data_IF_859530242339
#
_entry.id   IF_859530242339
#
_cell.length_a   1.000
_cell.length_b   1.000
_cell.length_c   1.000
_cell.angle_alpha   90.00
_cell.angle_beta   90.00
_cell.angle_gamma   90.00
#
_symmetry.space_group_name_H-M   'P 1'
#
loop_
_entity.id
_entity.type
_entity.pdbx_description
1 polymer ?
#
# COMPACT_ATOMS: atom_id res chain seq x y z
N UNK A 1 -5.26 12.02 8.21
CA UNK A 1 -4.13 13.08 7.89
C UNK A 1 -4.77 14.75 8.43
N UNK A 2 -4.14 15.59 9.06
CA UNK A 2 -4.63 16.90 9.42
C UNK A 2 -3.57 17.99 9.34
N UNK A 3 -3.62 18.65 8.45
CA UNK A 3 -2.99 20.02 7.93
C UNK A 3 -1.55 19.06 8.14
N UNK A 4 -0.93 17.94 7.57
CA UNK A 4 0.08 17.36 7.52
C UNK A 4 1.04 18.22 6.22
N UNK A 5 2.16 18.32 7.19
CA UNK A 5 3.62 19.01 6.15
C UNK A 5 4.95 18.12 6.48
N UNK A 6 5.50 17.57 5.57
CA UNK A 6 6.97 16.89 6.12
C UNK A 6 7.85 17.56 5.22
N UNK A 7 8.98 18.06 6.18
CA UNK A 7 10.04 19.16 5.68
C UNK A 7 11.43 18.17 5.78
N UNK A 8 12.18 17.57 4.82
CA UNK A 8 13.64 17.46 4.85
C UNK A 8 14.79 18.42 4.76
N UNK A 9 15.30 19.26 5.54
CA UNK A 9 16.03 20.39 5.15
C UNK A 9 15.27 21.30 5.15
N UNK A 10 15.33 21.98 3.29
CA UNK A 10 14.97 22.47 2.82
C UNK A 10 13.86 22.34 2.09
N UNK A 11 13.66 21.04 1.99
CA UNK A 11 12.43 20.11 0.73
C UNK A 11 11.19 20.11 1.62
N UNK A 12 10.45 20.92 0.79
CA UNK A 12 8.42 20.49 1.55
C UNK A 12 8.49 19.70 0.49
N UNK A 13 8.31 18.46 1.16
CA UNK A 13 7.74 16.97 0.69
C UNK A 13 6.64 16.77 0.72
N UNK A 14 5.95 17.32 2.07
CA UNK A 14 4.44 17.76 1.72
C UNK A 14 3.81 18.83 2.64
N UNK A 15 2.81 19.38 2.17
CA UNK A 15 2.30 20.68 2.55
C UNK A 15 1.05 20.66 2.59
N UNK A 16 0.35 20.75 3.99
CA UNK A 16 -0.64 20.63 4.34
C UNK A 16 -2.14 19.62 3.92
N UNK A 17 -1.64 18.50 4.00
CA UNK A 17 -2.14 16.89 3.23
C UNK A 17 -3.50 16.91 4.82
N UNK A 18 -4.82 17.01 4.24
CA UNK A 18 -5.76 16.99 4.70
C UNK A 18 -6.39 15.42 3.65
N UNK A 19 -6.67 14.48 4.43
CA UNK A 19 -6.76 13.01 3.82
C UNK A 19 -7.54 12.23 5.43
N UNK A 20 -8.85 11.33 4.75
CA UNK A 20 -9.69 10.52 5.36
C UNK A 20 -9.49 9.59 4.36
N UNK A 21 -9.41 8.61 5.19
CA UNK A 21 -10.11 7.35 4.27
C UNK A 21 -10.41 6.15 5.49
N UNK A 22 -11.36 5.65 5.11
CA UNK A 22 -12.01 4.89 6.02
C UNK A 22 -12.10 3.36 6.12
N UNK A 23 -11.92 2.37 6.88
CA UNK A 23 -12.14 1.00 6.76
C UNK A 23 -13.53 0.60 5.35
N UNK A 24 -12.64 -0.28 4.73
CA UNK A 24 -12.97 -0.51 3.89
C UNK A 24 -12.84 0.23 2.38
N UNK A 25 -11.84 1.63 2.22
CA UNK A 25 -12.06 2.53 1.45
C UNK A 25 -10.54 1.64 0.52
N UNK A 26 -10.66 1.68 -1.09
CA UNK A 26 -9.78 1.78 -2.28
C UNK A 26 -9.01 2.67 -2.28
N UNK A 27 -8.16 3.44 -1.77
CA UNK A 27 -7.58 4.38 -2.37
C UNK A 27 -6.46 4.44 -3.25
N UNK A 28 -6.26 5.13 -4.39
CA UNK A 28 -5.16 5.39 -5.36
C UNK A 28 -4.61 6.84 -5.05
N UNK A 29 -3.38 7.01 -4.70
CA UNK A 29 -2.45 8.20 -4.75
C UNK A 29 -1.41 8.37 -5.84
N UNK A 30 -1.87 9.16 -6.84
CA UNK A 30 -1.37 9.66 -8.35
C UNK A 30 -0.07 10.31 -8.01
N UNK A 31 0.28 10.58 -9.20
CA UNK A 31 1.09 12.03 -9.51
C UNK A 31 2.80 11.82 -10.10
N UNK A 32 3.08 12.77 -11.06
CA UNK A 32 4.56 12.79 -10.96
C UNK A 32 5.57 12.38 -10.09
N UNK A 33 6.71 11.80 -10.76
CA UNK A 33 8.18 11.77 -9.75
C UNK A 33 8.51 13.06 -9.05
N UNK A 34 8.60 12.91 -7.62
CA UNK A 34 8.93 13.77 -7.02
C UNK A 34 7.54 15.09 -6.19
N UNK A 35 6.16 14.16 -6.44
CA UNK A 35 5.23 14.60 -6.29
C UNK A 35 5.20 14.43 -4.44
N UNK A 36 5.66 13.81 -4.16
CA UNK A 36 5.79 13.14 -2.41
C UNK A 36 5.24 12.38 -2.42
N UNK A 37 4.43 10.95 -3.22
CA UNK A 37 4.02 9.93 -3.16
C UNK A 37 4.67 9.19 -2.05
N UNK A 38 5.66 8.80 -2.30
CA UNK A 38 6.40 8.02 -1.27
C UNK A 38 6.85 8.42 0.39
N UNK A 39 7.14 9.99 0.41
CA UNK A 39 7.01 10.47 1.63
C UNK A 39 5.50 10.04 2.26
N UNK A 40 4.13 10.47 1.54
CA UNK A 40 3.08 10.35 1.80
C UNK A 40 2.45 9.00 2.56
N UNK A 41 2.94 7.76 1.82
CA UNK A 41 2.66 6.53 2.08
C UNK A 41 3.71 6.06 3.02
N UNK A 42 5.08 6.42 3.51
CA UNK A 42 6.34 6.14 4.05
C UNK A 42 5.43 7.09 5.67
N UNK A 43 4.78 7.83 6.27
CA UNK A 43 3.92 8.86 7.20
C UNK A 43 2.88 7.53 7.24
N UNK A 44 1.64 7.56 6.68
CA UNK A 44 0.63 6.63 6.11
C UNK A 44 1.54 5.12 7.24
N UNK A 45 2.47 4.53 6.66
CA UNK A 45 3.02 3.49 6.81
C UNK A 45 3.99 3.06 8.50
N UNK A 46 3.93 4.31 9.17
CA UNK A 46 4.44 4.33 10.16
C UNK A 46 6.10 4.10 10.30
N UNK A 47 6.66 4.58 8.81
CA UNK A 47 7.97 4.54 8.56
C UNK A 47 8.69 6.02 8.88
N UNK A 48 7.57 6.94 8.80
CA UNK A 48 8.47 8.23 9.32
C UNK A 48 7.50 9.30 9.86
N UNK A 49 7.78 10.16 10.76
CA UNK A 49 7.01 11.10 11.22
C UNK A 49 6.34 12.44 10.74
N UNK A 50 5.60 13.09 10.39
CA UNK A 50 4.95 14.17 9.91
C UNK A 50 6.28 15.98 10.91
N UNK A 51 6.29 16.73 10.20
CA UNK A 51 7.18 17.96 10.49
C UNK A 51 5.82 18.59 11.41
N UNK A 52 4.80 18.82 11.07
CA UNK A 52 3.78 19.29 11.56
C UNK A 52 2.45 19.18 11.00
N UNK A 53 0.96 19.18 11.90
CA UNK A 53 -0.08 18.41 11.74
C UNK A 53 -0.26 16.97 12.46
N UNK A 54 -1.05 15.83 11.84
CA UNK A 54 -1.28 15.20 13.20
C UNK A 54 -1.94 13.75 11.78
N UNK A 55 -1.04 12.63 12.08
CA UNK A 55 -1.99 11.69 11.60
C UNK A 55 -2.02 10.95 12.69
N UNK A 56 -3.47 10.20 12.26
CA UNK A 56 -4.61 9.81 13.15
C UNK A 56 -4.61 8.34 12.68
N UNK A 57 -4.20 6.94 13.54
CA UNK A 57 -4.54 5.85 12.49
C UNK A 57 -5.61 5.26 13.55
N UNK A 58 -6.76 4.62 13.68
CA UNK A 58 -7.85 4.00 14.17
C UNK A 58 -7.90 4.79 15.17
N UNK A 59 -7.88 6.25 15.37
CA UNK A 59 -8.11 6.98 16.39
C UNK A 59 -7.42 7.44 17.22
N UNK A 60 -6.23 6.64 16.72
CA UNK A 60 -4.86 7.05 17.86
C UNK A 60 -4.06 8.20 16.87
N UNK A 61 -2.94 9.09 17.57
CA UNK A 61 -2.67 9.89 16.67
C UNK A 61 -0.94 9.78 17.02
N UNK A 62 -0.63 9.60 15.98
CA UNK A 62 0.68 8.55 15.53
C UNK A 62 1.96 9.36 15.05
N UNK A 63 1.25 10.79 15.16
CA UNK A 63 2.65 11.95 15.13
C UNK A 63 3.64 12.12 15.84
N UNK A 64 3.34 12.16 17.30
CA UNK A 64 4.43 12.17 18.06
C UNK A 64 5.25 10.91 18.72
N UNK A 65 4.64 9.53 18.26
CA UNK A 65 5.08 8.66 18.52
C UNK A 65 6.13 8.14 18.61
N UNK A 66 7.11 7.77 19.53
CA UNK A 66 8.57 7.20 19.48
C UNK A 66 8.79 6.16 18.15
N UNK A 67 10.28 5.47 17.95
CA UNK A 67 10.22 4.96 16.86
C UNK A 67 9.93 3.51 17.51
N UNK A 68 9.73 3.23 18.64
CA UNK A 68 9.55 1.84 19.15
C UNK A 68 8.14 1.79 19.00
N UNK A 69 7.26 2.70 19.29
CA UNK A 69 5.74 2.60 19.26
C UNK A 69 5.51 2.50 17.99
N UNK A 70 5.76 3.30 16.61
CA UNK A 70 5.71 3.39 15.59
C UNK A 70 6.07 1.79 14.40
N UNK A 71 7.15 0.90 15.33
CA UNK A 71 7.46 -0.27 14.83
C UNK A 71 6.20 -1.06 14.99
N UNK A 72 6.31 -1.01 16.01
CA UNK A 72 4.91 -1.94 16.71
C UNK A 72 3.32 -1.40 16.17
N UNK A 73 3.03 -0.64 15.95
CA UNK A 73 2.06 -0.05 15.03
C UNK A 73 1.87 -0.39 13.62
N UNK A 74 3.16 -0.29 12.87
CA UNK A 74 3.30 -1.32 11.88
C UNK A 74 3.20 -2.71 11.64
N UNK A 75 3.69 -3.04 12.55
CA UNK A 75 4.13 -4.82 13.03
C UNK A 75 2.72 -4.99 13.04
N UNK A 76 1.76 -4.66 13.76
CA UNK A 76 0.39 -5.05 13.99
C UNK A 76 -1.13 -4.87 13.23
N UNK A 77 -0.93 -3.55 12.46
CA UNK A 77 -1.84 -2.62 11.59
C UNK A 77 -1.36 -2.43 10.50
N UNK A 78 -0.26 -2.76 9.80
CA UNK A 78 0.00 -2.18 8.33
C UNK A 78 0.69 -3.35 7.71
N UNK A 79 0.24 -3.53 6.88
CA UNK A 79 0.81 -4.71 5.61
C UNK A 79 1.67 -4.35 4.67
N UNK A 80 2.37 -4.28 4.43
CA UNK A 80 3.35 -3.53 3.02
C UNK A 80 4.22 -4.00 2.19
N UNK A 81 3.97 -3.67 1.01
CA UNK A 81 3.63 -4.04 -0.58
C UNK A 81 4.84 -3.25 -1.10
N UNK A 82 5.88 -3.52 -1.68
CA UNK A 82 7.09 -2.56 -2.31
C UNK A 82 6.96 -2.96 -3.78
N UNK A 83 7.48 -2.43 -4.85
CA UNK A 83 7.86 -2.44 -5.79
C UNK A 83 9.04 -3.74 -6.16
N UNK A 84 10.20 -3.35 -5.22
CA UNK A 84 11.36 -4.21 -4.52
C UNK A 84 10.93 -5.03 -4.00
N UNK A 85 10.52 -6.51 -4.36
CA UNK A 85 9.55 -7.95 -3.84
C UNK A 85 10.37 -7.35 -2.19
N UNK A 86 11.65 -7.48 -1.97
CA UNK A 86 12.65 -7.70 -0.69
C UNK A 86 12.49 -9.08 -0.16
N UNK A 87 12.54 -10.34 -0.76
CA UNK A 87 12.61 -11.38 -0.81
C UNK A 87 13.83 -12.13 -0.12
N UNK A 88 13.80 -12.54 1.34
CA UNK A 88 15.31 -13.10 1.68
C UNK A 88 15.52 -14.09 0.41
N UNK A 89 16.96 -14.00 -0.05
CA UNK A 89 16.73 -15.13 -1.31
C UNK A 89 16.97 -16.01 -1.01
N UNK A 90 17.52 -16.64 0.75
CA UNK A 90 18.20 -17.98 0.78
C UNK A 90 16.75 -19.02 1.71
N UNK A 91 15.43 -17.59 2.20
CA UNK A 91 14.25 -18.67 2.37
C UNK A 91 13.81 -19.01 1.13
N UNK A 92 12.81 -19.75 1.86
CA UNK A 92 11.67 -20.52 0.70
C UNK A 92 10.63 -19.39 0.47
N UNK A 93 9.34 -19.61 -0.32
CA UNK A 93 8.30 -18.65 -0.17
C UNK A 93 7.43 -18.56 1.09
N UNK A 94 7.30 -19.79 1.75
CA UNK A 94 6.57 -20.27 3.16
C UNK A 94 7.41 -19.51 4.38
N UNK A 95 8.49 -19.64 4.03
CA UNK A 95 9.90 -19.06 5.56
C UNK A 95 9.73 -17.59 5.23
N UNK A 96 9.46 -16.70 3.87
CA UNK A 96 9.18 -15.70 3.94
C UNK A 96 8.38 -15.08 4.22
N UNK A 97 7.20 -15.48 4.45
CA UNK A 97 5.80 -15.34 4.96
C UNK A 97 6.01 -15.74 6.29
N UNK A 98 6.86 -16.63 7.15
CA UNK A 98 6.80 -16.91 8.24
C UNK A 98 7.66 -15.61 9.25
N UNK A 99 8.48 -15.23 8.25
CA UNK A 99 9.42 -14.30 9.06
C UNK A 99 8.26 -12.76 9.70
N UNK A 100 7.59 -12.48 8.91
CA UNK A 100 6.43 -11.41 9.40
C UNK A 100 5.46 -11.58 10.52
N UNK A 101 5.54 -13.20 10.46
CA UNK A 101 5.21 -13.99 11.94
C UNK A 101 6.01 -13.90 12.92
N UNK A 102 6.91 -14.49 13.17
CA UNK A 102 8.31 -14.24 13.76
C UNK A 102 8.12 -12.55 14.58
N UNK A 103 7.78 -11.84 14.24
CA UNK A 103 7.90 -10.42 14.61
C UNK A 103 6.54 -10.21 15.37
N UNK A 104 5.64 -10.65 14.58
CA UNK A 104 4.08 -10.44 15.26
C UNK A 104 3.85 -11.81 16.70
N UNK A 105 4.10 -12.65 16.24
CA UNK A 105 3.76 -13.73 16.98
C UNK A 105 4.30 -14.73 17.09
N UNK A 106 4.28 -15.85 17.10
CA UNK A 106 4.42 -17.46 16.90
C UNK A 106 4.31 -17.51 15.13
N UNK A 107 5.57 -18.16 14.79
CA UNK A 107 5.40 -18.64 13.43
C UNK A 107 4.67 -19.68 13.51
N UNK A 108 3.39 -19.73 12.27
CA UNK A 108 3.32 -21.30 12.09
C UNK A 108 3.25 -21.29 10.44
N UNK A 109 3.31 -22.22 9.93
CA UNK A 109 3.90 -22.70 8.94
C UNK A 109 2.17 -22.70 8.03
N UNK A 110 1.01 -23.62 8.57
CA UNK A 110 -0.13 -23.90 8.29
C UNK A 110 -0.55 -22.95 7.58
N UNK A 111 -0.81 -21.15 8.64
CA UNK A 111 -1.05 -20.23 8.14
C UNK A 111 0.02 -19.84 7.37
N UNK A 112 0.92 -19.72 7.03
CA UNK A 112 1.80 -19.18 5.83
C UNK A 112 1.77 -19.98 4.39
N UNK A 113 1.13 -21.85 4.76
CA UNK A 113 0.75 -21.98 3.68
C UNK A 113 -0.99 -22.21 2.88
N UNK A 114 -1.70 -21.43 3.81
CA UNK A 114 -2.83 -21.02 3.69
C UNK A 114 -2.78 -19.60 3.09
N UNK A 115 -2.01 -18.84 3.38
CA UNK A 115 -1.74 -17.43 2.95
C UNK A 115 -1.29 -17.32 1.44
N UNK A 116 -0.32 -18.15 0.78
CA UNK A 116 -0.01 -18.72 -0.27
C UNK A 116 -0.76 -19.08 -1.43
N UNK A 117 -1.84 -20.11 -0.77
CA UNK A 117 -2.85 -20.54 -1.23
C UNK A 117 -4.17 -19.69 -1.92
N UNK A 118 -3.97 -18.72 -1.21
CA UNK A 118 -5.23 -17.43 -1.56
C UNK A 118 -4.51 -16.55 -2.72
N UNK A 119 -2.82 -16.54 -3.10
CA UNK A 119 -2.34 -15.47 -3.95
C UNK A 119 -2.16 -16.90 -5.22
N UNK A 120 -2.40 -18.17 -5.05
CA UNK A 120 -2.36 -18.82 -5.93
C UNK A 120 -0.83 -19.27 -5.91
N UNK A 121 -0.16 -20.12 -4.75
CA UNK A 121 1.12 -20.25 -4.44
C UNK A 121 1.26 -21.06 -3.91
N UNK A 122 0.45 -22.27 -3.42
CA UNK A 122 0.46 -23.55 -2.90
C UNK A 122 1.42 -24.32 -3.35
N UNK A 123 1.41 -24.56 -4.72
CA UNK A 123 2.51 -25.79 -4.77
C UNK A 123 3.64 -24.81 -5.26
N UNK A 124 4.12 -23.67 -4.93
CA UNK A 124 5.51 -23.09 -4.74
C UNK A 124 5.75 -22.88 -3.53
N UNK A 125 5.40 -23.57 -2.50
CA UNK A 125 5.33 -22.84 -1.09
C UNK A 125 7.24 -23.12 -0.54
N UNK A 126 8.03 -23.96 -1.18
CA UNK A 126 9.08 -24.17 -0.86
C UNK A 126 10.13 -24.25 -1.92
N UNK A 127 9.79 -23.19 -2.81
CA UNK A 127 10.70 -22.66 -3.84
C UNK A 127 11.28 -21.65 -3.03
N UNK A 128 12.85 -21.43 -3.84
CA UNK A 128 13.61 -19.92 -3.13
C UNK A 128 12.77 -18.95 -4.49
N UNK A 129 13.40 -17.77 -3.90
CA UNK A 129 13.00 -16.77 -4.63
C UNK A 129 13.34 -16.57 -6.08
N UNK A 130 14.86 -17.20 -6.29
CA UNK A 130 15.36 -17.32 -7.18
C UNK A 130 14.46 -18.34 -8.51
N UNK A 131 13.62 -18.97 -8.03
CA UNK A 131 13.05 -20.13 -8.66
C UNK A 131 11.53 -19.46 -9.10
N UNK A 132 11.16 -18.68 -8.71
CA UNK A 132 10.30 -18.05 -8.92
C UNK A 132 10.14 -16.75 -9.77
N UNK A 133 9.07 -16.81 -10.61
CA UNK A 133 9.02 -15.33 -11.70
C UNK A 133 8.73 -13.86 -10.75
N UNK A 134 8.99 -12.71 -11.33
CA UNK A 134 8.77 -11.49 -10.93
C UNK A 134 7.09 -11.07 -10.33
N UNK A 135 6.14 -12.31 -11.12
CA UNK A 135 4.69 -11.68 -10.45
C UNK A 135 4.69 -12.78 -9.52
N UNK A 136 5.04 -14.16 -9.74
CA UNK A 136 5.03 -15.57 -8.20
C UNK A 136 6.14 -14.53 -7.04
N UNK A 137 6.56 -14.08 -7.36
CA UNK A 137 7.70 -12.53 -6.00
C UNK A 137 6.92 -11.77 -5.68
N UNK A 138 6.26 -11.00 -6.33
CA UNK A 138 4.94 -10.41 -5.71
C UNK A 138 4.25 -10.70 -5.03
N UNK A 139 3.73 -12.00 -5.74
CA UNK A 139 2.24 -12.57 -5.02
C UNK A 139 2.65 -12.94 -2.86
N UNK A 140 4.06 -13.83 -3.25
CA UNK A 140 4.58 -14.35 -1.92
C UNK A 140 4.72 -12.83 -1.13
N UNK A 141 5.06 -11.78 -1.45
CA UNK A 141 5.06 -10.55 -1.49
C UNK A 141 3.62 -9.74 -0.36
N UNK A 142 2.45 -9.94 -1.49
CA UNK A 142 1.37 -9.55 -0.68
C UNK A 142 0.83 -10.84 -0.11
N UNK A 143 0.94 -12.21 -0.13
CA UNK A 143 0.95 -13.00 0.88
C UNK A 143 1.51 -12.66 2.08
N UNK A 144 2.74 -11.99 2.72
CA UNK A 144 4.09 -11.98 3.68
C UNK A 144 2.95 -10.59 4.03
N UNK A 145 2.50 -9.57 3.21
CA UNK A 145 2.02 -8.24 3.95
C UNK A 145 0.48 -8.84 4.91
N UNK A 146 -0.32 -10.10 4.29
CA UNK A 146 -1.50 -10.14 4.44
C UNK A 146 -1.32 -11.37 5.96
N UNK A 147 -0.40 -11.60 6.21
CA UNK A 147 -0.22 -12.91 7.34
C UNK A 147 -0.51 -12.26 8.74
N UNK A 148 -0.42 -11.26 8.81
CA UNK A 148 -0.84 -10.91 10.39
C UNK A 148 -2.38 -9.92 10.72
N UNK A 149 -3.02 -9.96 9.74
CA UNK A 149 -4.19 -9.62 9.27
C UNK A 149 -4.08 -8.17 9.59
N UNK A 150 -3.89 -7.04 8.84
CA UNK A 150 -3.30 -5.49 9.12
C UNK A 150 -4.54 -5.09 8.90
N UNK A 151 -4.96 -3.98 9.86
CA UNK A 151 -5.85 -3.22 9.46
C UNK A 151 -6.04 -2.22 7.98
N UNK A 152 -4.67 -2.03 7.51
CA UNK A 152 -4.27 -1.17 6.37
C UNK A 152 -3.13 -2.37 4.92
N UNK A 153 -3.80 -2.47 4.07
CA UNK A 153 -3.03 -2.81 3.41
C UNK A 153 -2.34 -1.52 2.45
N UNK A 154 -0.72 -1.48 2.49
CA UNK A 154 -0.20 -0.04 1.44
C UNK A 154 0.72 -0.72 0.18
N UNK A 155 0.44 -0.04 -0.74
CA UNK A 155 1.21 -0.19 -2.14
C UNK A 155 2.18 0.54 -2.20
N UNK A 156 3.44 0.41 -2.75
CA UNK A 156 4.53 1.46 -3.20
C UNK A 156 4.62 0.98 -4.62
N UNK A 157 4.08 1.46 -5.13
CA UNK A 157 3.84 0.84 -6.92
C UNK A 157 3.82 -0.86 -7.05
N UNK A 158 2.80 -1.30 -6.48
CA UNK A 158 2.63 -2.67 -6.66
C UNK A 158 3.15 -3.67 -8.02
N UNK A 159 3.01 -3.38 -9.06
CA UNK A 159 2.90 -3.46 -10.21
C UNK A 159 4.23 -3.51 -11.29
N UNK A 160 4.92 -2.31 -10.57
CA UNK A 160 5.66 -1.65 -11.65
C UNK A 160 6.96 -2.30 -12.11
N UNK A 161 7.14 -3.54 -11.46
CA UNK A 161 8.14 -4.23 -12.12
C UNK A 161 7.14 -5.69 -13.10
N UNK A 162 6.40 -6.06 -13.40
CA UNK A 162 5.69 -6.57 -13.80
C UNK A 162 5.29 -6.46 -15.16
N UNK A 163 4.77 -7.67 -15.97
CA UNK A 163 4.65 -7.74 -16.95
C UNK A 163 3.06 -7.63 -17.07
N UNK A 164 2.29 -7.09 -18.45
CA UNK A 164 0.76 -7.10 -18.02
C UNK A 164 -0.13 -8.12 -17.36
N UNK A 165 0.67 -9.53 -18.24
CA UNK A 165 -0.52 -10.71 -17.08
C UNK A 165 -0.01 -10.57 -15.79
N UNK A 166 1.33 -11.00 -15.35
CA UNK A 166 0.95 -10.54 -14.08
C UNK A 166 0.71 -9.53 -12.96
N UNK A 167 0.56 -8.17 -13.57
CA UNK A 167 -0.15 -6.73 -13.32
C UNK A 167 -1.47 -7.30 -12.88
N UNK A 168 -2.02 -7.74 -13.74
CA UNK A 168 -3.26 -7.83 -14.16
C UNK A 168 -3.94 -8.88 -12.90
N UNK A 169 -3.14 -10.35 -12.72
CA UNK A 169 -3.52 -11.31 -11.59
C UNK A 169 -3.49 -10.47 -10.14
N UNK A 170 -2.08 -9.25 -9.92
CA UNK A 170 -2.17 -8.55 -9.03
C UNK A 170 -2.94 -7.79 -8.36
N UNK A 171 -3.62 -6.96 -9.48
CA UNK A 171 -4.99 -6.44 -9.15
C UNK A 171 -5.84 -7.23 -9.39
N UNK A 172 -6.30 -8.29 -9.40
CA UNK A 172 -7.72 -9.11 -9.07
C UNK A 172 -7.26 -9.57 -8.22
N UNK A 173 -6.12 -9.92 -7.12
CA UNK A 173 -5.73 -10.57 -6.02
C UNK A 173 -6.41 -8.86 -4.94
N UNK A 174 -5.87 -7.58 -5.00
CA UNK A 174 -6.57 -6.43 -4.17
C UNK A 174 -7.84 -6.57 -4.56
N UNK A 175 -8.45 -6.48 -5.61
CA UNK A 175 -10.03 -6.65 -5.73
C UNK A 175 -10.88 -7.83 -4.99
N UNK A 176 -9.97 -8.50 -4.88
CA UNK A 176 -10.61 -9.68 -3.69
C UNK A 176 -10.48 -9.52 -2.38
N UNK A 177 -9.40 -9.18 -2.50
CA UNK A 177 -8.97 -8.17 -0.75
C UNK A 177 -10.17 -7.18 -0.26
N UNK A 178 -9.84 -6.15 -1.50
CA UNK A 178 -11.15 -5.05 -1.13
C UNK A 178 -12.27 -5.55 -0.95
N UNK A 179 -13.43 -6.32 -1.76
CA UNK A 179 -14.25 -7.47 -1.68
C UNK A 179 -14.68 -7.93 0.01
N UNK A 180 -13.60 -8.69 0.21
CA UNK A 180 -13.50 -9.02 1.35
C UNK A 180 -13.31 -7.73 3.11
N UNK A 181 -13.41 -6.81 2.47
CA UNK A 181 -13.39 -5.19 3.31
C UNK A 181 -12.21 -5.23 3.81
N UNK A 182 -10.86 -5.58 3.47
CA UNK A 182 -9.57 -4.45 3.12
C UNK A 182 -9.69 -3.42 2.97
N UNK A 183 -9.09 -2.47 3.82
CA UNK A 183 -8.44 -1.15 3.88
C UNK A 183 -6.93 -1.29 2.51
N UNK A 184 -7.77 -0.48 1.51
CA UNK A 184 -6.21 -0.39 0.90
C UNK A 184 -5.83 0.74 0.00
N UNK A 185 -4.52 1.41 0.26
CA UNK A 185 -3.69 2.48 -0.40
C UNK A 185 -2.86 2.39 -1.39
N UNK A 186 -2.87 2.39 -2.30
CA UNK A 186 -1.65 2.03 -3.51
C UNK A 186 -1.12 3.56 -3.66
N UNK A 187 -0.05 3.68 -4.19
CA UNK A 187 0.79 4.68 -4.63
C UNK A 187 1.22 4.05 -6.17
N UNK A 188 0.90 4.66 -7.04
CA UNK A 188 0.90 4.27 -8.24
C UNK A 188 1.71 5.90 -9.64
N UNK A 189 1.86 5.28 -10.36
CA UNK A 189 1.80 6.49 -11.62
C UNK A 189 1.16 5.81 -12.93
N UNK A 190 0.96 4.69 -12.53
CA UNK A 190 0.17 4.02 -13.20
C UNK A 190 -1.26 4.06 -13.69
N UNK A 191 -2.09 4.73 -14.70
CA UNK A 191 -3.02 5.03 -14.84
C UNK A 191 -4.46 3.79 -14.51
N UNK A 192 -3.75 3.03 -15.68
CA UNK A 192 -4.61 1.52 -15.06
C UNK A 192 -4.54 0.68 -13.71
N UNK A 193 -3.54 1.15 -12.97
CA UNK A 193 -3.75 0.57 -11.33
C UNK A 193 -4.49 1.60 -10.39
N UNK A 194 -4.28 2.75 -11.19
CA UNK A 194 -4.55 3.85 -10.32
C UNK A 194 -6.44 4.16 -10.53
N UNK A 195 -6.92 4.19 -11.48
CA UNK A 195 -8.39 4.08 -12.33
C UNK A 195 -9.16 2.48 -11.48
N UNK A 196 -8.00 1.56 -10.82
CA UNK A 196 -9.02 0.46 -10.31
C UNK A 196 -9.98 0.61 -9.23
N UNK A 197 -9.01 2.19 -8.48
CA UNK A 197 -9.38 2.08 -6.83
C UNK A 197 -10.77 2.87 -6.59
N UNK A 198 -11.32 2.67 -5.76
CA UNK A 198 -12.61 3.15 -5.38
C UNK A 198 -12.66 5.42 -5.59
N UNK A 199 -11.37 5.43 -5.01
CA UNK A 199 -11.19 6.91 -4.80
C UNK A 199 -9.56 7.31 -5.91
N UNK A 200 -9.48 8.11 -5.92
CA UNK A 200 -8.48 8.83 -6.85
C UNK A 200 -7.48 9.70 -5.98
N UNK A 201 -6.82 10.07 -5.65
CA UNK A 201 -6.02 11.30 -5.23
C UNK A 201 -5.29 11.63 -6.02
N UNK A 202 -4.43 13.02 -6.56
CA UNK A 202 -3.66 13.38 -7.20
C UNK A 202 -2.71 14.43 -6.67
N UNK A 203 -1.80 13.85 -6.18
CA UNK A 203 -0.72 14.91 -5.72
C UNK A 203 0.39 15.41 -6.77
N UNK A 204 0.51 16.80 -6.42
CA UNK A 204 1.85 17.32 -6.68
C UNK A 204 2.31 18.35 -6.24
N UNK A 205 3.57 18.41 -5.90
CA UNK A 205 4.37 19.58 -5.36
C UNK A 205 4.15 19.53 -3.66
N UNK A 206 4.06 18.27 -3.74
CA UNK A 206 3.74 17.85 -1.95
C UNK A 206 2.02 18.21 -1.36
N UNK A 207 1.23 18.32 -2.51
CA UNK A 207 -0.12 18.70 -2.37
C UNK A 207 -1.05 18.39 -2.77
N UNK A 208 -2.19 17.80 -2.23
CA UNK A 208 -3.18 17.23 -3.02
C UNK A 208 -3.82 18.07 -4.07
N UNK A 209 -3.97 17.94 -5.66
CA UNK A 209 -4.44 18.91 -6.41
C UNK A 209 -5.86 18.43 -6.69
N UNK A 210 -5.75 16.94 -6.66
CA UNK A 210 -7.45 16.75 -7.20
C UNK A 210 -7.79 15.16 -5.91
N UNK A 211 -8.89 15.47 -6.09
CA UNK A 211 -9.15 14.08 -4.76
C UNK A 211 -11.17 13.34 -5.81
N UNK A 212 -10.61 12.10 -6.43
CA UNK A 212 -11.87 11.96 -7.16
C UNK A 212 -12.14 10.59 -6.79
N UNK A 213 -13.93 10.91 -6.30
CA UNK A 213 -14.81 9.69 -5.90
C UNK A 213 -15.08 8.84 -7.73
N UNK A 214 -14.39 7.71 -7.75
CA UNK A 214 -14.59 7.09 -9.09
C UNK A 214 -15.92 6.32 -8.65
N UNK A 215 -16.42 6.16 -7.81
CA UNK A 215 -17.71 5.60 -7.80
C UNK A 215 -18.96 5.77 -8.14
N UNK A 216 -18.80 7.56 -8.21
CA UNK A 216 -19.77 8.16 -9.02
C UNK A 216 -19.93 8.02 -10.87
N UNK A 217 -21.10 7.95 -11.01
CA UNK A 217 -20.84 8.45 -12.61
C UNK A 217 -20.19 9.95 -12.67
N UNK A 218 -19.28 10.05 -13.68
CA UNK A 218 -18.81 11.32 -14.44
C UNK A 218 -19.88 12.30 -14.76
N UNK A 219 -20.16 13.51 -14.00
CA UNK A 219 -21.11 14.04 -14.39
C UNK A 219 -20.66 14.48 -16.50
N UNK A 220 -21.41 14.69 -17.15
CA UNK A 220 -21.10 15.07 -18.36
C UNK A 220 -20.65 16.57 -18.04
N UNK A 221 -19.61 16.79 -18.67
CA UNK A 221 -18.94 17.87 -19.09
C UNK A 221 -20.15 18.85 -19.59
N UNK A 222 -20.60 19.90 -18.59
CA UNK A 222 -21.74 20.96 -19.37
C UNK A 222 -20.50 22.02 -20.72
N UNK A 223 -20.87 21.24 -22.13
CA UNK A 223 -20.19 21.59 -23.20
C UNK A 223 -20.66 23.37 -23.00
N UNK A 224 -20.13 24.07 -22.19
CA UNK A 224 -20.25 25.76 -22.33
C UNK A 224 -20.25 26.07 -23.68
N UNK A 225 -21.86 26.45 -23.70
CA UNK A 225 -21.90 27.02 -25.56
C UNK A 225 -21.53 28.43 -24.93
N UNK A 226 -20.20 28.76 -26.71
CA UNK A 226 -20.75 29.81 -26.91
C UNK A 226 -21.16 30.63 -27.38
N UNK A 227 -22.34 31.32 -27.03
CA UNK A 227 -23.11 32.06 -28.00
C UNK A 227 -22.10 33.29 -28.45
#
# INVERSE_FOLDING_TARGET
>A
MKGVSKVYGTLHALSDINLTVNAGDWLSIMGPSGSGKTTMINLIGCMDSPSSGSVVLDGHDISRESAASLTRIRRDKIGLIFQQFHLISYLTAVENIMVAQYYHSMPDEGEALEALEKVGLGDRARHLPSQLSGGEQQRVCIARALINSPDILLGDEPTGNLDEENEGIVIDILRTLHREGATIIVVTHDPEVGDVAQRKIVLEYGKIVQDIDQTRPLEPKENGGRA
#
